data_IF_693217032400
#
_entry.id   IF_693217032400
#
_cell.length_a   1.000
_cell.length_b   1.000
_cell.length_c   1.000
_cell.angle_alpha   90.00
_cell.angle_beta   90.00
_cell.angle_gamma   90.00
#
_symmetry.space_group_name_H-M   'P 1'
#
loop_
_entity.id
_entity.type
_entity.pdbx_description
1 polymer ?
#
# COMPACT_ATOMS: atom_id res chain seq x y z
N UNK A 1 4.51 -16.32 15.30
CA UNK A 1 3.68 -15.29 15.02
C UNK A 1 4.06 -14.43 13.17
N UNK A 2 3.71 -14.70 12.49
CA UNK A 2 4.15 -14.66 11.06
C UNK A 2 5.32 -13.27 10.82
N UNK A 3 6.47 -13.17 10.58
CA UNK A 3 7.34 -11.39 10.55
C UNK A 3 5.88 -10.74 9.31
N UNK A 4 5.80 -11.13 8.45
CA UNK A 4 4.64 -10.68 7.50
C UNK A 4 3.65 -9.78 8.40
N UNK A 5 2.82 -10.58 9.07
CA UNK A 5 2.27 -10.73 10.22
C UNK A 5 2.25 -9.67 11.27
N UNK A 6 3.56 -9.64 11.93
CA UNK A 6 3.90 -8.69 12.63
C UNK A 6 4.22 -7.29 12.30
N UNK A 7 4.68 -7.04 11.07
CA UNK A 7 5.26 -6.36 10.03
C UNK A 7 3.77 -5.24 9.42
N UNK A 8 2.77 -5.83 9.27
CA UNK A 8 1.59 -5.65 8.87
C UNK A 8 0.74 -4.57 9.77
N UNK A 9 0.71 -5.28 10.96
CA UNK A 9 -0.27 -4.25 11.93
C UNK A 9 0.87 -3.47 12.28
N UNK A 10 1.67 -3.84 12.76
CA UNK A 10 3.06 -2.01 13.20
C UNK A 10 3.14 -0.96 11.71
N UNK A 11 2.51 -1.09 10.06
CA UNK A 11 3.14 -0.25 9.23
C UNK A 11 1.70 -0.09 8.43
N UNK A 12 0.67 -0.88 9.06
CA UNK A 12 -1.07 -0.29 8.44
C UNK A 12 -1.56 0.87 8.68
N UNK A 13 -1.07 1.60 9.97
CA UNK A 13 -1.70 2.95 10.31
C UNK A 13 -0.74 3.76 9.40
N UNK A 14 0.60 3.85 8.84
CA UNK A 14 1.25 4.35 8.52
C UNK A 14 1.05 4.48 6.94
N UNK A 15 0.79 3.63 6.58
CA UNK A 15 -0.18 3.89 5.04
C UNK A 15 -1.60 4.25 4.53
N UNK A 16 -2.45 3.97 6.15
CA UNK A 16 -3.46 4.50 5.96
C UNK A 16 -3.52 5.59 5.14
N UNK A 17 -3.42 6.84 5.14
CA UNK A 17 -4.06 7.83 4.74
C UNK A 17 -3.27 8.22 2.73
N UNK A 18 -2.93 7.39 2.47
CA UNK A 18 -2.18 6.88 1.14
C UNK A 18 -3.74 6.01 0.68
N UNK A 19 -4.00 4.91 1.23
CA UNK A 19 -5.11 4.17 1.32
C UNK A 19 -6.24 4.99 1.04
N UNK A 20 -6.36 5.76 1.81
CA UNK A 20 -8.09 7.05 1.75
C UNK A 20 -8.10 7.37 0.14
N UNK A 21 -6.77 8.17 0.33
CA UNK A 21 -6.80 9.09 -0.64
C UNK A 21 -7.12 8.44 -2.17
N UNK A 22 -6.75 6.90 -1.94
CA UNK A 22 -6.57 6.49 -3.34
C UNK A 22 -8.27 5.56 -3.35
N UNK A 23 -8.53 5.50 -2.13
CA UNK A 23 -10.44 5.30 -2.06
C UNK A 23 -11.50 6.50 -2.72
N UNK A 24 -10.26 8.15 -2.61
CA UNK A 24 -11.08 8.69 -2.70
C UNK A 24 -11.11 9.30 -4.47
N UNK A 25 -10.03 9.10 -4.95
CA UNK A 25 -9.56 9.53 -6.43
C UNK A 25 -10.70 8.43 -7.12
N UNK A 26 -11.16 7.44 -6.81
CA UNK A 26 -12.14 6.12 -7.31
C UNK A 26 -13.30 6.90 -7.87
N UNK A 27 -13.73 7.83 -7.52
CA UNK A 27 -14.70 8.73 -7.43
C UNK A 27 -14.48 9.91 -8.66
N UNK A 28 -13.52 9.75 -9.28
CA UNK A 28 -13.15 10.84 -9.46
C UNK A 28 -12.59 10.52 -10.87
N UNK A 29 -11.40 9.40 -10.76
CA UNK A 29 -10.97 8.93 -12.17
C UNK A 29 -11.82 7.39 -12.65
N UNK A 30 -11.78 7.18 -13.95
CA UNK A 30 -12.11 5.84 -15.00
C UNK A 30 -11.63 4.76 -13.94
N UNK A 31 -12.08 3.58 -14.08
CA UNK A 31 -11.69 2.45 -13.50
C UNK A 31 -10.27 2.04 -13.85
N UNK A 32 -9.90 2.35 -15.35
CA UNK A 32 -8.84 2.20 -15.96
C UNK A 32 -7.74 2.93 -15.59
N UNK A 33 -7.87 4.31 -15.06
CA UNK A 33 -7.27 5.57 -14.88
C UNK A 33 -6.73 5.60 -12.91
N UNK A 34 -7.97 4.75 -12.33
CA UNK A 34 -7.91 4.58 -10.83
C UNK A 34 -6.97 3.48 -10.79
N UNK A 35 -7.32 2.31 -11.45
CA UNK A 35 -5.99 1.14 -11.32
C UNK A 35 -4.69 1.70 -11.76
N UNK A 36 -4.53 2.14 -12.77
CA UNK A 36 -2.81 2.82 -13.18
C UNK A 36 -2.43 3.83 -12.25
N UNK A 37 -2.82 4.56 -11.67
CA UNK A 37 -2.84 5.39 -10.35
C UNK A 37 -2.74 4.84 -8.87
N UNK A 38 -3.47 3.47 -8.56
CA UNK A 38 -2.87 2.82 -7.53
C UNK A 38 -1.66 1.18 -7.48
N UNK A 39 -1.47 1.42 -8.78
CA UNK A 39 -0.50 0.68 -9.62
C UNK A 39 1.03 1.63 -9.41
N UNK A 40 1.32 2.74 -9.65
CA UNK A 40 2.24 3.81 -9.28
C UNK A 40 2.17 4.00 -8.12
N UNK A 41 1.41 4.24 -7.51
CA UNK A 41 1.44 4.24 -6.15
C UNK A 41 2.35 3.23 -5.35
N UNK A 42 1.87 2.10 -5.57
CA UNK A 42 2.19 0.88 -5.02
C UNK A 42 3.41 1.23 -5.65
N UNK A 43 4.10 1.01 -6.34
CA UNK A 43 5.69 1.22 -7.01
C UNK A 43 6.73 2.35 -6.31
N UNK A 44 5.76 3.67 -6.37
CA UNK A 44 6.76 4.17 -5.81
C UNK A 44 6.63 4.00 -4.26
N UNK A 45 5.75 3.55 -3.59
CA UNK A 45 6.08 3.04 -2.19
C UNK A 45 7.20 1.96 -2.15
N UNK A 46 6.70 0.73 -2.74
CA UNK A 46 8.29 -0.04 -2.95
C UNK A 46 9.93 0.41 -3.37
N UNK A 47 9.63 1.59 -4.35
CA UNK A 47 11.29 2.63 -4.80
C UNK A 47 11.59 3.49 -3.86
N UNK A 48 10.47 3.76 -3.07
CA UNK A 48 10.85 5.16 -2.16
C UNK A 48 10.18 4.78 -0.78
N UNK A 49 10.62 3.85 0.02
CA UNK A 49 9.77 3.27 0.89
C UNK A 49 10.08 3.82 2.33
N UNK A 50 11.36 4.85 2.28
CA UNK A 50 11.52 6.56 3.84
C UNK A 50 10.57 7.40 3.73
N UNK A 51 9.59 7.64 2.02
CA UNK A 51 8.23 8.32 2.39
C UNK A 51 7.59 8.06 2.89
N UNK A 52 7.14 6.53 3.22
CA UNK A 52 6.10 6.07 3.35
C UNK A 52 5.76 5.02 5.09
N UNK A 53 7.08 4.95 5.22
CA UNK A 53 7.38 4.03 6.88
C UNK A 53 8.81 5.11 7.58
N UNK A 54 8.00 4.63 8.55
CA UNK A 54 9.46 5.45 9.84
C UNK A 54 10.75 4.52 9.63
N UNK A 55 10.63 3.19 9.92
CA UNK A 55 11.57 2.28 10.12
C UNK A 55 11.36 1.16 8.82
N UNK A 56 12.18 0.35 8.17
CA UNK A 56 12.02 -0.46 7.01
C UNK A 56 12.41 -1.71 7.43
N UNK A 57 11.90 -2.62 6.90
CA UNK A 57 12.41 -3.77 7.26
C UNK A 57 13.05 -4.18 6.08
N UNK A 58 14.18 -5.62 5.72
CA UNK A 58 14.88 -5.45 4.36
C UNK A 58 13.85 -5.57 3.55
N UNK A 59 14.39 -5.35 2.11
CA UNK A 59 13.56 -5.33 0.71
C UNK A 59 12.75 -6.90 0.56
N UNK A 60 13.29 -7.32 0.44
CA UNK A 60 12.17 -8.57 0.32
C UNK A 60 10.85 -8.80 1.40
N UNK A 61 10.80 -8.27 2.58
CA UNK A 61 9.72 -8.50 3.47
C UNK A 61 8.75 -7.06 3.09
N UNK A 62 9.57 -6.16 2.63
CA UNK A 62 8.68 -4.89 2.46
C UNK A 62 8.23 -5.38 1.01
N UNK A 63 8.41 -5.54 0.36
CA UNK A 63 7.57 -6.00 -0.75
C UNK A 63 6.15 -6.52 -0.65
N UNK A 64 6.41 -8.02 0.44
CA UNK A 64 5.40 -8.69 0.29
C UNK A 64 4.80 -8.39 1.46
N UNK A 65 5.08 -7.00 2.55
CA UNK A 65 4.16 -6.26 3.36
C UNK A 65 3.43 -5.34 2.10
N UNK A 66 4.14 -4.25 1.30
CA UNK A 66 3.33 -3.74 0.05
C UNK A 66 2.17 -4.62 -0.52
N UNK A 67 2.78 -5.81 -0.80
CA UNK A 67 1.42 -6.61 -1.65
C UNK A 67 0.04 -6.60 -0.80
N UNK A 68 0.51 -7.10 0.28
CA UNK A 68 -0.57 -7.83 1.63
C UNK A 68 -1.12 -6.57 1.77
N UNK A 69 -0.83 -5.34 1.98
CA UNK A 69 -1.73 -3.90 2.17
C UNK A 69 -2.68 -3.90 0.96
N UNK A 70 -2.06 -3.99 -0.07
CA UNK A 70 -2.65 -3.78 -1.60
C UNK A 70 -3.78 -4.26 -2.04
N UNK A 71 -3.33 -5.80 -1.67
CA UNK A 71 -4.51 -6.83 -1.89
C UNK A 71 -5.89 -7.03 -0.45
N UNK A 72 -5.24 -6.01 0.71
CA UNK A 72 -6.52 -6.03 1.67
C UNK A 72 -7.41 -5.01 1.09
N UNK A 73 -6.16 -4.01 0.41
CA UNK A 73 -7.54 -2.71 -0.02
C UNK A 73 -7.98 -3.14 -1.80
N UNK A 74 -7.51 -3.34 -2.19
CA UNK A 74 -8.91 -4.30 -3.45
C UNK A 74 -9.64 -4.73 -3.08
N UNK A 75 -9.88 -5.88 -1.63
CA UNK A 75 -10.64 -6.74 -1.29
C UNK A 75 -11.64 -5.51 -0.75
N UNK A 76 -11.17 -4.37 0.21
CA UNK A 76 -12.25 -3.54 0.70
C UNK A 76 -12.76 -2.15 -0.40
N UNK A 77 -12.56 -2.12 -1.76
CA UNK A 77 -12.84 -1.28 -2.75
C UNK A 77 -13.51 -2.14 -3.55
N UNK A 78 -13.07 -3.12 -4.03
CA UNK A 78 -13.56 -3.70 -5.02
C UNK A 78 -15.02 -4.21 -5.25
#
# INVERSE_FOLDING_TARGET
>A
MDEIEYLYKRYRNQIRPFMEMLKHKRAELSDADWRDFVTHTRENIINAPDQYFSDLPNGDLLEKLVHRLFVEFFEEVG
#
